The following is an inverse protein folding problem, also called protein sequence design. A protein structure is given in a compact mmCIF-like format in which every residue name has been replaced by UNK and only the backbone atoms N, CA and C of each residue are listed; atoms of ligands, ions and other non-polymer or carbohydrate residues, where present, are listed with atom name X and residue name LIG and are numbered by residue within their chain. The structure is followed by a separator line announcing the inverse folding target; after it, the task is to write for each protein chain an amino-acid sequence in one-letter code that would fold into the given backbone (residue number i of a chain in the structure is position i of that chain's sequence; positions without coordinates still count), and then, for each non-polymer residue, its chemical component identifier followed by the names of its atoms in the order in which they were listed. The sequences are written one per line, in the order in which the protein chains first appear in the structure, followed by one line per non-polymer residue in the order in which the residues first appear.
data_IF_010501931981
#
_entry.id   IF_010501931981
#
_cell.length_a   1.000
_cell.length_b   1.000
_cell.length_c   1.000
_cell.angle_alpha   90.00
_cell.angle_beta   90.00
_cell.angle_gamma   90.00
#
_symmetry.space_group_name_H-M   'P 1'
#
loop_
_entity.id
_entity.type
_entity.pdbx_description
1 polymer ?
#
# COMPACT_ATOMS: atom_id res chain seq x y z
N UNK A 1 -4.26 8.48 11.07
CA UNK A 1 -4.23 7.33 10.16
C UNK A 1 -3.52 7.51 8.94
N UNK A 2 -3.67 8.92 8.46
CA UNK A 2 -3.34 8.88 7.29
C UNK A 2 -1.51 8.27 6.76
N UNK A 3 -0.82 8.01 7.39
CA UNK A 3 1.09 7.41 7.27
C UNK A 3 0.46 6.43 7.25
N UNK A 4 0.05 5.00 7.78
CA UNK A 4 -0.57 3.92 7.84
C UNK A 4 -0.96 3.65 6.54
N UNK A 5 -1.78 4.69 5.76
CA UNK A 5 -2.74 4.28 4.09
C UNK A 5 -1.44 4.93 3.37
N UNK A 6 -0.34 5.39 3.36
CA UNK A 6 0.40 5.93 2.52
C UNK A 6 1.47 4.52 2.34
N UNK A 7 1.30 3.92 3.28
CA UNK A 7 2.48 2.30 3.37
C UNK A 7 1.28 1.12 2.67
N UNK A 8 0.66 1.72 2.42
CA UNK A 8 -0.01 0.41 1.36
C UNK A 8 0.15 0.82 0.13
N UNK A 9 0.12 -0.28 -0.91
CA UNK A 9 0.11 -1.04 -2.17
C UNK A 9 -0.92 0.10 -3.02
N UNK A 10 -0.34 0.81 -3.93
CA UNK A 10 -1.03 2.01 -4.50
C UNK A 10 -2.50 1.66 -5.06
N UNK A 11 -2.78 0.22 -5.24
CA UNK A 11 -3.99 -0.14 -6.09
C UNK A 11 -4.99 -0.30 -4.81
N UNK A 12 -4.74 -0.86 -3.45
CA UNK A 12 -5.20 -1.08 -2.02
C UNK A 12 -5.29 0.35 -1.57
N UNK A 13 -4.17 1.53 -1.45
CA UNK A 13 -4.81 2.88 -0.61
C UNK A 13 -5.73 3.07 -1.66
N UNK A 14 -5.86 3.76 -2.61
CA UNK A 14 -6.94 4.13 -3.83
C UNK A 14 -8.21 3.70 -3.08
N UNK A 15 -8.45 2.07 -3.44
CA UNK A 15 -9.62 1.44 -2.87
C UNK A 15 -9.93 1.92 -1.25
N UNK A 16 -9.07 1.69 -0.81
CA UNK A 16 -9.40 2.15 0.96
C UNK A 16 -9.68 3.75 1.20
N UNK A 17 -9.15 4.65 0.16
CA UNK A 17 -9.50 6.19 0.19
C UNK A 17 -10.58 5.87 -0.52
N UNK A 18 -11.12 5.66 -1.49
CA UNK A 18 -12.84 5.99 -1.87
C UNK A 18 -13.97 5.49 -1.10
N UNK A 19 -13.39 3.91 -0.58
CA UNK A 19 -14.32 3.69 0.52
C UNK A 19 -14.55 4.47 2.12
N UNK A 20 -13.81 4.94 2.58
CA UNK A 20 -12.97 5.05 3.75
C UNK A 20 -13.16 7.03 4.09
N UNK A 21 -12.83 7.38 3.11
CA UNK A 21 -12.72 9.08 3.38
C UNK A 21 -13.39 9.17 2.67
N UNK A 22 -13.37 9.36 0.97
CA UNK A 22 -14.76 9.67 0.07
C UNK A 22 -16.02 8.89 0.49
N UNK A 23 -16.22 8.27 0.93
CA UNK A 23 -17.38 7.72 1.20
C UNK A 23 -18.53 6.74 0.18
N UNK A 24 -17.93 6.97 -0.44
CA UNK A 24 -18.36 6.18 -1.87
C UNK A 24 -18.70 4.64 -1.54
N UNK A 25 -19.70 4.06 -2.09
CA UNK A 25 -19.90 2.91 -1.87
C UNK A 25 -19.31 1.96 -3.07
N UNK A 26 -19.23 0.53 -2.88
CA UNK A 26 -18.50 -0.34 -3.46
C UNK A 26 -18.95 0.03 -4.73
N UNK A 27 -20.05 0.27 -5.29
CA UNK A 27 -20.56 0.38 -7.36
C UNK A 27 -19.65 1.22 -7.47
N UNK A 28 -19.81 2.50 -6.80
CA UNK A 28 -19.82 3.94 -6.97
C UNK A 28 -17.76 4.00 -7.15
N UNK A 29 -16.99 3.53 -6.01
CA UNK A 29 -15.74 2.92 -6.16
C UNK A 29 -15.17 2.58 -7.50
N UNK A 30 -15.87 0.97 -7.67
CA UNK A 30 -15.59 0.28 -8.49
C UNK A 30 -15.44 1.04 -10.40
N UNK A 31 -16.52 1.53 -9.89
CA UNK A 31 -16.89 2.38 -11.68
C UNK A 31 -15.90 3.55 -11.71
N UNK A 32 -15.39 4.02 -10.61
CA UNK A 32 -14.39 5.04 -10.56
C UNK A 32 -12.82 4.60 -10.67
N UNK A 33 -12.87 3.29 -10.59
CA UNK A 33 -11.82 2.51 -11.43
C UNK A 33 -11.87 1.76 -12.33
N UNK A 34 -12.27 1.41 -13.13
CA UNK A 34 -12.55 1.04 -13.91
C UNK A 34 -12.26 -0.64 -13.72
N UNK A 35 -13.05 -1.11 -12.82
CA UNK A 35 -12.77 -2.88 -11.96
C UNK A 35 -13.98 -2.96 -11.80
N UNK A 36 -14.29 -4.22 -11.73
CA UNK A 36 -15.47 -5.19 -11.40
C UNK A 36 -15.30 -5.29 -9.53
N UNK A 37 -16.33 -5.13 -9.31
CA UNK A 37 -16.97 -4.81 -8.17
C UNK A 37 -16.63 -5.90 -7.36
N UNK A 38 -16.46 -7.35 -7.70
CA UNK A 38 -15.69 -8.08 -7.21
C UNK A 38 -14.04 -8.14 -6.88
N UNK A 39 -13.19 -7.36 -8.05
CA UNK A 39 -11.96 -7.05 -7.69
C UNK A 39 -12.03 -5.91 -6.63
N UNK A 40 -12.98 -4.82 -6.68
CA UNK A 40 -12.50 -3.64 -5.26
C UNK A 40 -12.70 -4.52 -3.61
N UNK A 41 -13.82 -5.86 -4.02
CA UNK A 41 -14.25 -5.77 -2.64
C UNK A 41 -12.90 -6.87 -2.19
N UNK A 42 -12.07 -7.66 -3.61
CA UNK A 42 -10.70 -8.02 -2.84
C UNK A 42 -9.96 -7.23 -2.20
N UNK A 43 -9.74 -6.15 -3.56
CA UNK A 43 -8.79 -4.90 -3.07
C UNK A 43 -8.94 -4.53 -1.48
N UNK A 44 -10.40 -4.20 -1.47
CA UNK A 44 -10.88 -3.35 -0.01
C UNK A 44 -10.60 -4.29 0.87
N UNK A 45 -11.04 -5.27 1.11
CA UNK A 45 -10.44 -6.17 2.27
C UNK A 45 -9.07 -6.49 2.54
N UNK A 46 -8.32 -6.61 1.56
CA UNK A 46 -6.76 -6.66 1.82
C UNK A 46 -5.97 -5.36 2.01
N UNK A 47 -6.74 -4.27 1.84
CA UNK A 47 -5.99 -2.55 2.62
C UNK A 47 -6.89 -2.99 3.87
N UNK A 48 -7.59 -3.62 4.36
CA UNK A 48 -8.42 -3.72 5.89
C UNK A 48 -7.27 -4.41 6.19
N UNK A 49 -7.00 -5.14 6.34
CA UNK A 49 -6.18 -6.69 6.59
C UNK A 49 -4.75 -5.90 7.22
N UNK A 50 -4.56 -5.22 5.78
CA UNK A 50 -2.97 -4.23 5.62
C UNK A 50 -3.20 -3.32 6.33
N UNK A 51 -3.89 -2.12 6.82
CA UNK A 51 -3.67 -1.17 7.36
C UNK A 51 -4.03 -1.78 8.86
N UNK A 52 -5.03 -2.88 9.54
CA UNK A 52 -5.24 -3.73 10.64
C UNK A 52 -3.50 -4.03 11.17
N UNK A 53 -2.75 -4.56 9.98
CA UNK A 53 -1.28 -5.18 10.65
C UNK A 53 -0.97 -4.03 10.89
N UNK A 54 -0.61 -3.01 9.88
CA UNK A 54 0.50 -2.13 10.61
C UNK A 54 -0.03 -1.08 11.31
N UNK A 55 -0.61 -0.40 11.61
CA UNK A 55 -1.65 -0.30 12.80
C UNK A 55 -1.10 -1.21 14.15
N UNK A 56 -1.05 -2.36 14.29
CA UNK A 56 -0.93 -3.05 15.26
C UNK A 56 0.79 -2.65 15.56
N UNK A 57 1.73 -2.58 14.55
CA UNK A 57 2.97 -2.48 14.32
C UNK A 57 3.74 -1.01 14.84
N UNK A 58 2.78 -0.07 14.67
CA UNK A 58 2.92 1.28 15.24
C UNK A 58 2.35 1.62 16.24
N UNK A 59 1.38 0.96 16.68
CA UNK A 59 1.24 0.93 18.12
C UNK A 59 2.53 0.19 18.94
N UNK A 60 2.87 -0.77 18.38
CA UNK A 60 3.99 -1.51 19.37
C UNK A 60 5.44 -0.49 19.41
N UNK A 61 5.77 -0.32 18.03
CA UNK A 61 6.77 0.06 17.82
C UNK A 61 6.94 1.75 17.23
N UNK A 62 6.00 2.30 17.12
CA UNK A 62 5.70 3.74 16.96
C UNK A 62 6.08 3.76 15.21
N UNK A 63 6.09 5.26 14.77
CA UNK A 63 6.30 5.00 13.20
C UNK A 63 7.32 4.25 12.54
N UNK A 64 7.53 3.43 12.19
CA UNK A 64 8.97 3.21 11.49
C UNK A 64 9.18 3.93 10.70
N UNK A 65 10.81 4.51 11.25
CA UNK A 65 11.19 5.20 10.09
C UNK A 65 11.89 4.56 8.77
N UNK A 66 10.86 5.20 7.64
CA UNK A 66 10.87 4.12 6.24
C UNK A 66 13.00 3.56 5.95
N UNK A 67 13.34 2.83 6.35
CA UNK A 67 14.98 2.53 6.04
C UNK A 67 14.40 2.49 4.60
N UNK A 68 15.08 3.00 3.99
CA UNK A 68 15.57 3.14 2.47
C UNK A 68 15.36 2.48 1.48
N UNK A 69 14.54 2.92 0.71
CA UNK A 69 13.93 2.54 -0.50
C UNK A 69 14.80 3.78 -1.73
N UNK A 70 15.78 4.18 -2.26
CA UNK A 70 16.18 4.09 -3.06
C UNK A 70 17.97 3.77 -3.01
N UNK A 71 17.76 2.86 -3.71
CA UNK A 71 19.71 2.31 -4.02
C UNK A 71 19.84 0.52 -4.55
N UNK A 72 18.70 0.70 -5.86
CA UNK A 72 19.37 -0.48 -6.93
C UNK A 72 20.31 -0.32 -7.81
N UNK A 73 21.67 -0.78 -7.86
CA UNK A 73 22.22 -1.09 -9.02
C UNK A 73 23.38 -1.55 -8.58
N UNK A 74 23.32 -3.04 -8.89
CA UNK A 74 25.06 -3.66 -9.28
C UNK A 74 25.63 -2.90 -10.41
N UNK A 75 27.08 -2.63 -9.49
CA UNK A 75 28.13 -1.93 -10.02
C UNK A 75 29.37 -3.38 -10.19
N UNK A 76 29.40 -4.23 -11.37
CA UNK A 76 30.18 -4.87 -12.14
C UNK A 76 31.74 -4.91 -11.11
N UNK A 77 31.89 -6.11 -10.85
CA UNK A 77 33.51 -6.74 -10.32
C UNK A 77 34.35 -6.14 -11.74
N UNK A 78 35.48 -5.31 -11.85
CA UNK A 78 36.32 -5.62 -13.18
C UNK A 78 36.82 -7.09 -11.80
N UNK A 79 37.46 -8.04 -12.83
CA UNK A 79 39.14 -8.79 -12.63
C UNK A 79 40.03 -8.51 -13.08
N UNK A 80 40.94 -8.08 -12.05
CA UNK A 80 42.10 -7.52 -12.51
C UNK A 80 43.08 -8.99 -12.85
N UNK A 81 43.39 -9.43 -13.84
CA UNK A 81 44.09 -10.06 -14.28
C UNK A 81 45.28 -9.82 -13.85
N UNK A 82 46.33 -10.14 -13.23
CA UNK A 82 48.13 -10.19 -12.76
C UNK A 82 48.52 -10.83 -13.56
#
# INVERSE_FOLDING_TARGET
MERVVENLPVRLRVAFRLRVFEGLTTSEAATALGVPEGTLKARFFRARMQVTALMRQYDQFGPARKTGQHGGANSRRPLEVR
#
